data_IF_472675747289
#
_entry.id   IF_472675747289
#
_cell.length_a   1.000
_cell.length_b   1.000
_cell.length_c   1.000
_cell.angle_alpha   90.00
_cell.angle_beta   90.00
_cell.angle_gamma   90.00
#
_symmetry.space_group_name_H-M   'P 1'
#
loop_
_entity.id
_entity.type
_entity.pdbx_description
1 polymer ?
#
# COMPACT_ATOMS: atom_id res chain seq x y z
N UNK A 1 -6.23 59.19 -4.19
CA UNK A 1 -5.81 60.23 -2.86
C UNK A 1 -4.92 59.57 -2.01
N UNK A 2 -3.82 60.21 -1.84
CA UNK A 2 -2.75 59.60 -1.24
C UNK A 2 -2.70 60.06 0.49
N UNK A 3 -2.11 58.87 1.13
CA UNK A 3 -2.17 59.64 2.39
C UNK A 3 -1.00 58.43 3.45
N UNK A 4 0.44 58.87 3.50
CA UNK A 4 1.70 58.62 3.88
C UNK A 4 2.12 59.15 5.06
N UNK A 5 2.05 58.47 6.28
CA UNK A 5 2.81 58.58 7.49
C UNK A 5 3.78 58.08 7.78
N UNK A 6 5.00 58.35 7.80
CA UNK A 6 5.88 58.64 8.73
C UNK A 6 5.97 58.12 9.92
N UNK A 7 6.63 57.16 10.79
CA UNK A 7 7.77 57.41 10.67
C UNK A 7 8.13 57.55 12.19
N UNK A 8 8.78 56.78 13.64
CA UNK A 8 9.90 57.00 14.20
C UNK A 8 11.11 55.99 14.91
N UNK A 9 11.67 56.27 15.09
CA UNK A 9 13.62 55.29 15.44
C UNK A 9 13.42 56.42 17.19
N UNK A 10 13.89 55.23 18.13
CA UNK A 10 13.98 55.58 18.92
C UNK A 10 15.41 54.87 19.11
N UNK A 11 16.84 54.70 20.00
CA UNK A 11 17.65 53.86 20.05
C UNK A 11 18.20 53.96 21.63
N UNK A 12 18.69 53.03 21.85
CA UNK A 12 20.00 52.84 22.84
C UNK A 12 19.68 52.66 24.55
N UNK A 13 20.17 51.86 25.24
CA UNK A 13 19.76 51.41 26.34
C UNK A 13 20.93 50.30 26.94
N UNK A 14 22.34 50.01 26.83
CA UNK A 14 23.15 49.00 27.32
C UNK A 14 23.53 48.78 28.76
N UNK A 15 23.27 47.85 29.60
CA UNK A 15 23.97 47.46 30.60
C UNK A 15 23.93 46.14 30.92
N UNK A 16 25.25 45.91 31.19
CA UNK A 16 26.05 44.52 31.89
C UNK A 16 25.86 44.04 33.48
N UNK A 17 25.01 43.08 33.54
CA UNK A 17 24.77 42.32 34.53
C UNK A 17 25.75 41.59 34.62
N UNK A 18 26.89 40.42 35.24
CA UNK A 18 27.36 39.41 35.22
C UNK A 18 26.57 38.87 36.34
N UNK A 19 26.05 37.33 35.89
CA UNK A 19 25.50 36.42 37.18
C UNK A 19 25.46 35.27 36.58
N UNK A 20 26.64 34.62 36.81
CA UNK A 20 26.28 33.00 37.00
C UNK A 20 25.20 32.12 37.47
N UNK A 21 24.93 31.85 36.39
CA UNK A 21 23.83 30.02 36.99
C UNK A 21 23.72 29.27 35.98
N UNK A 22 24.14 27.95 36.93
CA UNK A 22 24.15 26.82 35.83
C UNK A 22 22.81 26.23 35.56
N UNK A 23 22.06 26.55 34.38
CA UNK A 23 20.98 26.14 34.06
C UNK A 23 20.94 24.52 33.10
N UNK A 24 20.63 23.61 34.05
CA UNK A 24 20.16 22.16 33.57
C UNK A 24 19.76 22.49 32.42
N UNK A 25 20.04 22.09 31.12
CA UNK A 25 19.23 21.85 29.95
C UNK A 25 18.69 20.40 30.44
N UNK A 26 17.25 20.86 30.50
CA UNK A 26 16.21 19.46 30.96
C UNK A 26 15.79 19.14 29.31
N UNK A 27 16.97 18.27 28.75
CA UNK A 27 16.84 18.34 26.52
C UNK A 27 14.91 17.06 26.70
N UNK A 28 14.15 17.88 26.17
CA UNK A 28 12.80 17.40 25.96
C UNK A 28 13.02 16.10 25.09
N UNK A 29 12.89 14.86 25.66
CA UNK A 29 12.62 14.12 24.90
C UNK A 29 11.95 13.76 23.69
N UNK A 30 11.85 14.08 22.33
CA UNK A 30 11.50 13.99 21.26
C UNK A 30 10.87 12.68 21.34
N UNK A 31 9.55 12.49 21.26
CA UNK A 31 9.04 11.19 20.91
C UNK A 31 9.75 10.55 19.85
N UNK A 32 10.83 9.70 19.69
CA UNK A 32 10.95 8.93 18.48
C UNK A 32 9.98 8.03 17.75
N UNK A 33 9.46 8.60 17.19
CA UNK A 33 8.71 7.73 16.47
C UNK A 33 8.77 6.31 15.86
N UNK A 34 8.95 5.30 16.78
CA UNK A 34 9.59 3.84 16.47
C UNK A 34 9.46 3.74 14.67
N UNK A 35 10.85 3.71 14.35
CA UNK A 35 10.50 3.05 13.02
C UNK A 35 10.25 1.29 13.57
N UNK A 36 9.43 1.17 12.30
CA UNK A 36 9.51 -0.69 12.73
C UNK A 36 11.09 -1.08 12.69
N UNK A 37 11.06 -1.60 13.84
CA UNK A 37 12.46 -2.22 14.05
C UNK A 37 12.92 -2.81 12.89
N UNK A 38 14.34 -2.66 12.58
CA UNK A 38 14.96 -3.11 10.97
C UNK A 38 14.67 -4.79 11.79
N UNK A 39 14.43 -5.34 10.86
CA UNK A 39 14.08 -7.13 11.16
C UNK A 39 15.46 -7.42 10.83
N UNK A 40 16.22 -7.73 12.31
CA UNK A 40 17.56 -8.43 12.26
C UNK A 40 17.79 -9.87 11.06
N UNK A 41 18.23 -8.92 9.78
CA UNK A 41 18.55 -9.81 8.62
C UNK A 41 19.45 -10.51 9.58
N UNK A 42 18.46 -11.94 9.75
CA UNK A 42 19.23 -13.07 9.82
C UNK A 42 19.54 -13.98 8.49
N UNK A 43 20.63 -13.56 8.40
CA UNK A 43 21.49 -13.61 7.43
C UNK A 43 20.67 -14.75 5.85
N UNK A 44 20.50 -13.40 5.16
CA UNK A 44 19.31 -13.88 4.03
C UNK A 44 20.08 -13.85 2.86
N UNK A 45 21.96 -14.82 3.15
CA UNK A 45 22.23 -15.73 2.07
C UNK A 45 21.73 -16.80 2.40
N UNK A 46 21.05 -17.09 3.34
CA UNK A 46 20.67 -18.65 3.99
C UNK A 46 19.45 -19.22 2.63
N UNK A 47 20.06 -20.12 1.91
CA UNK A 47 18.46 -21.03 0.73
C UNK A 47 17.23 -20.90 1.87
N UNK A 48 16.16 -20.38 1.30
CA UNK A 48 15.00 -20.31 2.05
C UNK A 48 15.19 -22.19 1.40
N UNK A 49 14.05 -22.90 2.78
CA UNK A 49 14.10 -24.27 2.45
C UNK A 49 12.50 -24.21 2.64
N UNK A 50 11.79 -24.28 1.83
CA UNK A 50 10.45 -24.72 1.92
C UNK A 50 9.61 -25.95 2.70
N UNK A 51 8.90 -25.66 3.38
CA UNK A 51 8.38 -26.51 4.09
C UNK A 51 8.01 -27.82 3.43
N UNK A 52 7.83 -29.27 4.23
CA UNK A 52 7.62 -30.50 3.43
C UNK A 52 6.08 -30.29 3.11
N UNK A 53 5.10 -30.30 4.25
CA UNK A 53 4.01 -30.07 4.32
C UNK A 53 2.98 -29.34 3.50
N UNK A 54 1.91 -29.18 3.60
CA UNK A 54 1.04 -28.21 2.82
C UNK A 54 1.07 -27.26 3.55
N UNK A 55 1.08 -26.04 3.28
CA UNK A 55 0.53 -25.26 4.25
C UNK A 55 -0.56 -24.29 4.00
N UNK A 56 -1.47 -23.81 4.62
CA UNK A 56 -2.83 -23.54 4.29
C UNK A 56 -3.32 -22.59 5.66
N UNK A 57 -4.96 -21.89 5.38
CA UNK A 57 -5.51 -21.18 6.45
C UNK A 57 -5.32 -22.26 7.74
N UNK A 58 -5.85 -21.52 8.74
CA UNK A 58 -5.36 -22.57 10.19
C UNK A 58 -4.07 -23.44 10.40
N UNK A 59 -3.40 -22.95 9.50
CA UNK A 59 -1.81 -23.88 9.49
C UNK A 59 -0.88 -23.15 10.46
N UNK A 60 -0.05 -23.67 11.36
CA UNK A 60 0.40 -23.00 13.01
C UNK A 60 2.11 -23.15 12.83
N UNK A 61 2.56 -22.74 13.35
CA UNK A 61 3.63 -22.73 13.86
C UNK A 61 5.41 -22.26 13.42
N UNK A 62 6.37 -22.91 13.43
CA UNK A 62 7.71 -22.35 12.73
C UNK A 62 7.97 -22.47 11.10
N UNK A 63 6.92 -23.29 10.86
CA UNK A 63 6.99 -23.83 9.03
C UNK A 63 6.52 -22.58 8.44
N UNK A 64 5.17 -21.69 9.31
CA UNK A 64 4.44 -21.01 8.51
C UNK A 64 5.29 -19.73 9.13
N UNK A 65 5.22 -19.58 10.45
CA UNK A 65 6.53 -18.20 10.34
C UNK A 65 7.86 -17.60 9.39
N UNK A 66 8.14 -19.21 9.17
CA UNK A 66 9.41 -18.79 8.33
C UNK A 66 9.07 -18.55 7.06
N UNK A 67 7.39 -19.08 6.37
CA UNK A 67 6.42 -18.56 5.36
C UNK A 67 6.57 -17.28 5.08
N UNK A 68 6.02 -17.05 6.59
CA UNK A 68 5.73 -15.34 6.54
C UNK A 68 7.09 -14.32 6.56
N UNK A 69 8.33 -14.74 7.10
CA UNK A 69 9.39 -14.05 7.27
C UNK A 69 9.98 -14.07 5.91
N UNK A 70 9.95 -15.07 5.12
CA UNK A 70 10.23 -15.42 3.50
C UNK A 70 9.08 -14.31 2.26
N UNK A 71 7.88 -14.16 2.82
CA UNK A 71 7.47 -13.56 2.21
C UNK A 71 7.13 -11.96 2.19
N UNK A 72 7.65 -11.78 3.24
CA UNK A 72 7.59 -9.99 4.20
C UNK A 72 9.21 -10.00 3.58
N UNK A 73 10.39 -10.98 3.35
CA UNK A 73 11.29 -9.94 2.79
C UNK A 73 11.40 -10.18 1.03
N UNK A 74 10.58 -10.77 -0.07
CA UNK A 74 10.26 -10.38 -0.59
C UNK A 74 9.30 -9.53 -0.97
N UNK A 75 9.00 -8.24 0.08
CA UNK A 75 7.67 -7.77 -0.22
C UNK A 75 6.30 -7.83 -0.41
N UNK A 76 5.82 -9.09 0.08
CA UNK A 76 4.76 -9.59 0.09
C UNK A 76 4.33 -9.22 1.13
N UNK A 77 4.40 -8.26 2.13
CA UNK A 77 3.96 -8.42 3.55
C UNK A 77 2.83 -8.85 4.05
N UNK A 78 2.93 -9.71 5.01
CA UNK A 78 2.12 -10.88 5.98
C UNK A 78 1.76 -10.45 6.89
N UNK A 79 1.90 -9.05 7.59
CA UNK A 79 1.87 -8.65 8.42
C UNK A 79 3.23 -8.72 9.32
N UNK A 80 3.42 -8.60 10.64
CA UNK A 80 4.36 -9.05 11.47
C UNK A 80 4.47 -11.12 11.09
N UNK A 81 5.41 -11.55 11.45
CA UNK A 81 5.18 -13.07 11.29
C UNK A 81 5.01 -13.26 12.69
N UNK A 82 4.03 -14.24 12.96
CA UNK A 82 3.34 -14.78 14.07
C UNK A 82 3.33 -16.27 14.04
N UNK A 83 3.58 -16.79 12.97
CA UNK A 83 3.13 -18.46 12.87
C UNK A 83 2.21 -18.43 13.00
N UNK A 84 0.91 -18.41 12.72
CA UNK A 84 0.06 -18.46 12.62
C UNK A 84 -0.90 -17.82 10.68
N UNK A 85 -1.27 -18.32 9.98
CA UNK A 85 -1.92 -18.93 8.98
C UNK A 85 -3.20 -18.37 9.06
N UNK A 86 -3.52 -17.06 9.20
CA UNK A 86 -4.78 -16.19 9.13
C UNK A 86 -4.73 -15.15 7.85
N UNK A 87 -5.42 -14.86 7.77
CA UNK A 87 -6.04 -13.46 6.72
C UNK A 87 -5.03 -12.71 5.89
N UNK A 88 -4.30 -12.33 6.48
CA UNK A 88 -2.78 -11.60 6.31
C UNK A 88 -1.86 -12.23 5.57
N UNK A 89 -1.69 -13.42 5.76
CA UNK A 89 -1.04 -14.59 5.68
C UNK A 89 -1.37 -15.53 3.82
N UNK A 90 -2.55 -15.38 4.20
CA UNK A 90 -3.62 -16.15 2.99
C UNK A 90 -3.72 -14.84 1.68
N UNK A 91 -3.44 -13.17 2.26
CA UNK A 91 -3.51 -12.27 1.27
C UNK A 91 -1.86 -12.05 0.73
N UNK A 92 -1.02 -12.58 1.06
CA UNK A 92 0.20 -11.94 0.91
C UNK A 92 0.44 -13.34 -0.01
N UNK A 93 0.13 -14.63 0.45
CA UNK A 93 -0.22 -15.87 -0.74
C UNK A 93 -0.56 -15.68 -1.61
N UNK A 94 -1.75 -14.81 -2.38
CA UNK A 94 -2.78 -14.26 -3.13
C UNK A 94 -1.44 -13.96 -3.91
N UNK A 95 -0.86 -12.08 -3.57
CA UNK A 95 0.07 -11.27 -4.31
C UNK A 95 1.03 -12.14 -4.55
N UNK A 96 2.05 -13.51 -3.83
CA UNK A 96 3.09 -13.82 -4.40
C UNK A 96 2.77 -14.37 -5.67
N UNK A 97 1.45 -15.04 -5.26
CA UNK A 97 1.18 -16.53 -6.44
C UNK A 97 0.63 -15.35 -7.89
N UNK A 98 -0.26 -14.29 -7.60
CA UNK A 98 -0.51 -13.49 -9.10
C UNK A 98 0.99 -12.96 -9.76
N UNK A 99 1.49 -12.23 -8.86
CA UNK A 99 2.72 -11.51 -9.18
C UNK A 99 4.26 -13.01 -9.81
N UNK A 100 4.15 -13.78 -9.47
CA UNK A 100 4.45 -14.88 -10.06
C UNK A 100 4.08 -15.70 -11.06
N UNK A 101 3.02 -15.37 -11.27
CA UNK A 101 1.90 -15.93 -12.43
C UNK A 101 1.76 -17.44 -12.22
N UNK A 102 1.39 -17.64 -10.85
CA UNK A 102 0.96 -19.19 -10.77
C UNK A 102 -0.57 -19.31 -10.29
N UNK A 103 -1.16 -19.48 -11.07
CA UNK A 103 -2.91 -20.26 -11.00
C UNK A 103 -3.31 -19.70 -9.32
N UNK A 104 -4.27 -19.20 -9.18
CA UNK A 104 -4.93 -19.15 -8.46
C UNK A 104 -6.97 -19.64 -8.24
N UNK A 105 -6.90 -19.53 -9.43
CA UNK A 105 -8.33 -20.21 -9.18
C UNK A 105 -8.57 -21.54 -8.83
N UNK A 106 -7.35 -22.80 -8.60
CA UNK A 106 -7.18 -23.64 -7.66
C UNK A 106 -6.31 -23.65 -6.82
N UNK A 107 -6.95 -24.32 -5.33
CA UNK A 107 -6.00 -23.52 -4.16
C UNK A 107 -5.54 -22.79 -3.85
N UNK A 108 -6.30 -21.47 -3.96
CA UNK A 108 -5.71 -20.28 -4.29
C UNK A 108 -5.15 -20.20 -2.56
N UNK A 109 -5.51 -20.56 -1.52
CA UNK A 109 -4.91 -20.05 -0.12
C UNK A 109 -3.70 -21.22 0.35
N UNK A 110 -3.13 -22.17 -0.47
CA UNK A 110 -2.64 -23.26 0.42
C UNK A 110 -1.37 -23.26 -0.83
N UNK A 111 0.15 -23.27 0.21
CA UNK A 111 0.81 -23.41 -0.23
C UNK A 111 1.47 -24.54 -1.31
N UNK A 112 1.02 -24.14 -2.59
CA UNK A 112 1.53 -25.58 -3.67
C UNK A 112 2.56 -25.51 -4.08
N UNK A 113 3.08 -26.86 -5.16
CA UNK A 113 4.48 -27.01 -5.17
C UNK A 113 5.04 -26.52 -6.15
N UNK A 114 4.11 -25.23 -6.72
CA UNK A 114 4.68 -24.40 -7.64
C UNK A 114 4.93 -22.93 -7.17
N UNK A 115 4.42 -22.53 -6.03
CA UNK A 115 4.56 -21.44 -5.33
C UNK A 115 5.84 -21.91 -4.34
N UNK A 116 5.48 -23.24 -4.01
CA UNK A 116 7.32 -23.88 -3.00
C UNK A 116 8.42 -23.39 -3.86
N UNK A 117 8.55 -23.74 -5.31
CA UNK A 117 9.53 -23.32 -6.19
C UNK A 117 10.06 -21.83 -6.31
N UNK A 118 9.02 -21.22 -6.73
CA UNK A 118 9.09 -19.96 -7.07
C UNK A 118 9.76 -18.72 -6.10
N UNK A 119 9.33 -19.43 -4.29
CA UNK A 119 9.26 -18.75 -2.66
C UNK A 119 11.53 -19.16 -2.46
N UNK A 120 11.69 -20.06 -3.51
CA UNK A 120 12.96 -20.39 -3.23
C UNK A 120 13.87 -19.67 -4.53
N UNK A 121 13.26 -19.30 -5.68
CA UNK A 121 13.86 -18.76 -7.26
C UNK A 121 12.71 -18.00 -7.28
N UNK A 122 12.42 -16.33 -6.67
CA UNK A 122 11.79 -15.64 -7.33
C UNK A 122 11.70 -15.08 -8.39
N UNK A 123 10.90 -14.70 -9.01
CA UNK A 123 11.04 -13.84 -10.48
C UNK A 123 10.69 -12.50 -10.14
N UNK A 124 11.15 -11.57 -10.53
CA UNK A 124 10.91 -10.08 -10.16
C UNK A 124 9.51 -9.79 -11.36
N UNK A 125 8.61 -9.33 -10.10
CA UNK A 125 7.61 -8.89 -11.06
C UNK A 125 7.29 -8.09 -12.27
N UNK A 126 6.47 -8.55 -13.32
CA UNK A 126 6.73 -7.20 -14.75
C UNK A 126 6.77 -6.10 -14.28
N UNK A 127 7.20 -5.17 -15.02
CA UNK A 127 7.49 -3.53 -14.98
C UNK A 127 6.29 -3.48 -15.94
N UNK A 128 5.71 -2.26 -15.66
CA UNK A 128 4.74 -1.40 -16.65
C UNK A 128 5.33 -0.35 -16.81
N UNK A 129 5.82 0.56 -16.26
CA UNK A 129 6.37 1.63 -16.31
C UNK A 129 7.81 1.62 -16.39
N UNK A 130 8.48 1.03 -17.02
CA UNK A 130 10.39 1.19 -16.78
C UNK A 130 10.50 2.73 -16.58
N UNK A 131 10.33 3.44 -17.06
CA UNK A 131 11.00 4.90 -17.08
C UNK A 131 9.82 5.66 -15.93
N UNK A 132 8.90 5.28 -15.76
CA UNK A 132 7.58 5.69 -14.57
C UNK A 132 8.42 6.32 -13.31
N UNK A 133 9.46 7.04 -13.48
CA UNK A 133 10.47 7.28 -12.06
C UNK A 133 10.90 6.74 -10.89
N UNK A 134 11.57 7.00 -10.41
CA UNK A 134 12.10 5.69 -9.06
C UNK A 134 11.47 5.65 -8.17
N UNK A 135 10.28 6.22 -8.04
CA UNK A 135 8.80 6.04 -6.90
C UNK A 135 7.77 5.83 -7.25
N UNK A 136 7.40 5.26 -7.90
CA UNK A 136 5.91 5.21 -8.21
C UNK A 136 5.10 3.65 -8.16
N UNK A 137 3.53 3.83 -8.37
CA UNK A 137 2.99 3.26 -8.23
C UNK A 137 2.28 1.93 -9.36
N UNK A 138 2.59 0.90 -9.43
CA UNK A 138 2.17 0.24 -10.60
C UNK A 138 0.47 -0.99 -10.73
N UNK A 139 -0.19 -0.54 -11.56
CA UNK A 139 -1.19 -1.66 -10.25
C UNK A 139 -1.70 -2.36 -11.89
N UNK A 140 -1.54 -3.48 -11.75
CA UNK A 140 -1.45 -4.99 -12.70
C UNK A 140 -3.35 -5.57 -13.00
N UNK A 141 -3.94 -4.88 -13.47
CA UNK A 141 -5.19 -5.01 -12.92
C UNK A 141 -5.50 -6.66 -13.63
N UNK A 142 -5.09 -7.34 -14.91
CA UNK A 142 -5.23 -8.32 -15.42
C UNK A 142 -4.76 -9.46 -14.24
N UNK A 143 -3.71 -8.91 -13.70
CA UNK A 143 -3.20 -9.70 -12.48
C UNK A 143 -3.41 -10.09 -11.25
N UNK A 144 -4.70 -8.89 -11.08
CA UNK A 144 -4.69 -8.59 -9.57
C UNK A 144 -3.77 -8.34 -8.16
N UNK A 145 -2.57 -7.38 -8.84
CA UNK A 145 -1.66 -7.06 -8.14
C UNK A 145 -1.05 -5.97 -8.12
N UNK A 146 -0.89 -4.68 -6.81
CA UNK A 146 0.00 -3.87 -7.61
C UNK A 146 1.54 -3.99 -6.68
N UNK A 147 2.61 -3.17 -7.11
CA UNK A 147 3.79 -2.80 -6.95
C UNK A 147 4.23 -1.16 -6.74
N UNK A 148 4.30 -0.76 -4.99
CA UNK A 148 5.13 0.13 -4.73
C UNK A 148 6.37 0.13 -5.16
N UNK A 149 7.04 0.75 -6.04
CA UNK A 149 8.62 0.83 -6.01
C UNK A 149 9.06 2.24 -5.38
N UNK A 150 10.23 1.94 -4.76
CA UNK A 150 10.82 2.88 -4.20
C UNK A 150 12.49 2.54 -4.54
N UNK A 151 13.02 3.95 -5.23
CA UNK A 151 14.40 3.94 -6.18
C UNK A 151 14.23 2.46 -7.10
N UNK A 152 13.45 2.51 -7.30
CA UNK A 152 13.28 1.04 -8.84
C UNK A 152 13.12 -0.19 -8.06
N UNK A 153 13.13 -0.36 -6.82
CA UNK A 153 13.14 -1.39 -6.42
C UNK A 153 11.63 -2.18 -5.17
N UNK A 154 11.19 -2.85 -5.50
CA UNK A 154 9.76 -3.06 -4.95
C UNK A 154 9.83 -2.92 -3.05
N UNK A 155 9.07 -1.87 -3.11
CA UNK A 155 8.73 -1.78 -1.37
C UNK A 155 7.57 -2.46 -1.20
N UNK A 156 6.82 -2.40 -1.43
CA UNK A 156 5.32 -3.73 -1.32
C UNK A 156 4.81 -3.91 -2.87
N UNK A 157 4.41 -5.34 -2.57
CA UNK A 157 3.40 -5.80 -3.37
C UNK A 157 2.30 -6.48 -2.26
N UNK A 158 1.04 -6.05 -3.08
CA UNK A 158 -0.21 -6.20 -2.52
C UNK A 158 -1.24 -7.05 -3.34
N UNK A 159 -1.69 -8.22 -2.70
CA UNK A 159 -2.66 -8.35 -3.75
C UNK A 159 -4.25 -7.09 -3.65
N UNK A 160 -4.61 -7.35 -4.80
CA UNK A 160 -5.93 -6.05 -4.90
C UNK A 160 -7.16 -6.78 -5.53
N UNK A 161 -8.08 -5.91 -5.19
CA UNK A 161 -9.95 -6.34 -5.89
C UNK A 161 -10.35 -5.01 -6.88
N UNK A 162 -9.58 -4.96 -7.90
CA UNK A 162 -10.12 -3.36 -8.70
C UNK A 162 -11.62 -3.42 -8.91
N UNK A 163 -11.73 -2.67 -10.34
CA UNK A 163 -13.18 -2.57 -10.62
C UNK A 163 -13.74 -4.10 -11.34
N UNK A 164 -15.08 -4.11 -11.01
CA UNK A 164 -15.73 -6.03 -11.96
C UNK A 164 -16.42 -5.54 -12.80
N UNK A 165 -16.45 -4.24 -13.65
CA UNK A 165 -17.22 -4.25 -15.15
C UNK A 165 -18.35 -4.43 -14.94
N UNK A 166 -19.00 -4.38 -13.94
CA UNK A 166 -20.66 -4.86 -13.86
C UNK A 166 -21.12 -3.19 -13.58
N UNK A 167 -22.70 -2.91 -14.06
CA UNK A 167 -23.19 -1.45 -13.94
C UNK A 167 -23.96 -1.78 -12.56
N UNK A 168 -24.05 -0.61 -12.25
CA UNK A 168 -24.77 -0.35 -11.13
C UNK A 168 -26.19 0.69 -11.32
N UNK A 169 -27.03 0.64 -10.76
CA UNK A 169 -27.88 1.93 -10.41
C UNK A 169 -27.28 2.89 -9.80
N UNK A 170 -27.80 4.31 -10.75
CA UNK A 170 -27.33 5.24 -10.37
C UNK A 170 -27.52 6.15 -8.52
N UNK A 171 -26.51 6.70 -7.83
CA UNK A 171 -26.69 7.24 -7.22
C UNK A 171 -28.03 8.10 -6.67
N UNK A 172 -28.96 8.06 -5.88
CA UNK A 172 -30.07 8.41 -6.14
C UNK A 172 -31.43 8.21 -6.97
N UNK A 173 -30.75 7.17 -7.90
CA UNK A 173 -31.89 6.70 -8.86
C UNK A 173 -31.59 5.40 -9.47
N UNK A 174 -32.17 4.71 -8.62
CA UNK A 174 -32.32 2.87 -8.50
C UNK A 174 -32.76 2.85 -10.39
N UNK A 175 -33.33 3.26 -10.78
CA UNK A 175 -33.87 3.18 -11.90
C UNK A 175 -33.09 3.09 -13.01
N UNK A 176 -31.69 4.10 -13.27
CA UNK A 176 -30.33 4.69 -13.62
C UNK A 176 -29.64 3.84 -13.68
N UNK A 177 -29.04 3.82 -14.75
CA UNK A 177 -27.51 2.77 -15.02
C UNK A 177 -26.50 3.51 -15.51
N UNK A 178 -25.59 3.73 -14.14
CA UNK A 178 -23.98 4.83 -13.94
C UNK A 178 -23.41 4.11 -14.79
N UNK A 179 -23.14 3.50 -16.01
CA UNK A 179 -21.94 3.15 -16.70
C UNK A 179 -21.12 1.75 -16.41
N UNK A 180 -20.70 0.95 -16.40
CA UNK A 180 -19.56 -0.20 -15.95
C UNK A 180 -18.72 0.81 -14.52
N UNK A 181 -18.74 -0.31 -13.75
CA UNK A 181 -18.10 -0.20 -12.72
C UNK A 181 -16.57 -0.78 -13.01
N UNK A 182 -15.36 0.08 -13.48
CA UNK A 182 -14.13 -0.17 -14.36
C UNK A 182 -13.28 0.68 -13.77
N UNK A 183 -11.80 -0.06 -13.04
CA UNK A 183 -10.41 0.80 -12.77
C UNK A 183 -9.96 1.29 -13.99
N UNK A 184 -10.18 2.67 -14.52
CA UNK A 184 -9.35 3.12 -15.49
C UNK A 184 -8.40 2.93 -15.55
N UNK A 185 -7.71 2.23 -16.65
CA UNK A 185 -6.54 1.91 -17.51
C UNK A 185 -5.87 3.35 -17.58
N UNK A 186 -4.52 3.56 -17.18
CA UNK A 186 -4.45 5.18 -17.69
C UNK A 186 -2.88 5.78 -16.42
N UNK A 187 -2.53 6.80 -16.39
CA UNK A 187 -1.52 7.64 -16.04
C UNK A 187 -1.61 8.58 -14.64
N UNK A 188 -1.95 8.65 -13.89
CA UNK A 188 -2.01 9.72 -12.53
C UNK A 188 -1.07 9.28 -11.57
N UNK A 189 -1.69 10.22 -10.67
CA UNK A 189 -0.94 10.39 -9.57
C UNK A 189 -2.03 10.77 -8.45
N UNK A 190 -0.90 10.35 -6.97
CA UNK A 190 -1.54 10.10 -5.55
C UNK A 190 -1.86 12.36 -5.24
N UNK A 191 -3.36 12.05 -5.29
CA UNK A 191 -3.73 13.43 -5.22
C UNK A 191 -3.67 13.61 -4.01
N UNK A 192 -4.74 13.26 -3.08
CA UNK A 192 -4.40 13.97 -1.24
C UNK A 192 -5.24 11.91 -0.85
N UNK A 193 -5.73 11.96 0.27
CA UNK A 193 -5.41 11.15 1.37
C UNK A 193 -6.36 11.64 2.18
N UNK A 194 -7.09 10.80 2.96
CA UNK A 194 -8.43 10.68 3.23
C UNK A 194 -7.85 9.49 4.96
N UNK A 195 -8.07 10.01 6.21
CA UNK A 195 -7.70 8.90 7.14
C UNK A 195 -8.98 8.74 7.81
N UNK A 196 -8.86 7.04 8.02
CA UNK A 196 -10.12 6.41 8.41
C UNK A 196 -10.94 5.86 7.25
N UNK A 197 -12.27 5.68 7.95
CA UNK A 197 -12.83 5.34 6.89
C UNK A 197 -13.79 6.65 5.71
N UNK A 198 -14.17 6.31 5.34
CA UNK A 198 -14.70 7.00 4.35
C UNK A 198 -15.92 7.21 3.64
N UNK A 199 -17.25 7.47 4.23
CA UNK A 199 -18.40 7.16 3.15
C UNK A 199 -18.77 7.94 1.87
N UNK A 200 -19.07 7.02 1.19
CA UNK A 200 -18.55 8.11 -0.33
C UNK A 200 -20.54 7.06 -0.81
N UNK A 201 -21.47 7.81 -1.77
CA UNK A 201 -22.22 7.19 -2.13
C UNK A 201 -22.52 5.52 -2.88
N UNK A 202 -21.35 4.77 -2.97
CA UNK A 202 -20.92 3.50 -3.49
C UNK A 202 -20.38 3.18 -2.60
N UNK A 203 -20.31 3.51 -1.45
CA UNK A 203 -19.84 2.34 0.21
C UNK A 203 -19.08 3.04 1.07
N UNK A 204 -17.95 2.69 1.10
CA UNK A 204 -17.02 3.20 2.38
C UNK A 204 -15.73 2.60 1.60
N UNK A 205 -14.76 3.39 2.39
CA UNK A 205 -13.27 3.06 1.70
C UNK A 205 -12.56 3.61 3.08
N UNK A 206 -11.57 2.27 3.25
CA UNK A 206 -10.85 2.73 4.32
C UNK A 206 -9.17 3.35 4.21
N UNK A 207 -8.99 4.60 4.70
CA UNK A 207 -7.64 5.46 4.41
C UNK A 207 -7.35 5.60 3.00
N UNK A 208 -8.21 5.99 1.74
CA UNK A 208 -8.06 6.33 0.61
C UNK A 208 -6.61 6.92 0.38
N UNK A 209 -6.22 7.00 -0.61
CA UNK A 209 -5.44 7.80 -1.73
C UNK A 209 -6.31 7.67 -2.98
N UNK A 210 -6.20 8.91 -3.02
CA UNK A 210 -7.12 9.27 -4.54
C UNK A 210 -6.40 9.49 -5.34
N UNK A 211 -6.59 9.84 -6.78
CA UNK A 211 -5.71 9.53 -8.08
C UNK A 211 -5.99 9.90 -8.91
N UNK A 212 -8.13 9.67 -9.13
CA UNK A 212 -8.97 10.67 -9.52
C UNK A 212 -9.95 11.34 -9.14
N UNK A 213 -9.95 12.90 -8.40
CA UNK A 213 -10.73 13.73 -8.06
C UNK A 213 -10.72 13.16 -6.67
N UNK A 214 -12.41 13.01 -6.58
CA UNK A 214 -12.82 12.42 -5.08
C UNK A 214 -13.74 10.97 -5.27
N UNK A 215 -13.42 10.31 -6.76
CA UNK A 215 -13.98 9.26 -7.17
C UNK A 215 -12.82 8.15 -7.21
N UNK A 216 -12.03 7.97 -7.35
CA UNK A 216 -11.04 6.98 -7.45
C UNK A 216 -9.89 7.05 -6.51
N UNK A 217 -9.94 5.71 -5.70
CA UNK A 217 -8.59 5.62 -4.84
C UNK A 217 -8.24 4.40 -4.58
N UNK A 218 -7.17 4.23 -4.30
CA UNK A 218 -6.54 2.78 -4.14
C UNK A 218 -6.93 3.06 -1.93
N UNK A 219 -7.53 2.15 -1.98
CA UNK A 219 -7.81 1.67 -0.06
C UNK A 219 -8.12 0.64 0.25
N UNK A 220 -8.25 0.76 1.58
CA UNK A 220 -8.36 -0.49 2.47
C UNK A 220 -10.03 -0.34 2.48
N UNK A 221 -10.41 -2.21 2.75
CA UNK A 221 -11.34 -2.95 2.02
C UNK A 221 -11.57 -3.91 3.01
N UNK A 222 -12.38 -4.53 3.75
CA UNK A 222 -13.10 -5.76 4.39
C UNK A 222 -12.81 -6.98 3.82
N UNK A 223 -13.28 -6.91 2.70
CA UNK A 223 -13.48 -7.71 1.41
C UNK A 223 -12.77 -7.28 0.37
N UNK A 224 -11.36 -8.29 0.17
CA UNK A 224 -10.67 -8.16 -1.32
C UNK A 224 -10.33 -9.27 -1.84
N UNK A 225 -11.59 -9.77 -2.39
CA UNK A 225 -11.52 -10.69 -3.21
C UNK A 225 -10.74 -11.17 -4.23
N UNK A 226 -10.49 -12.91 -4.74
CA UNK A 226 -9.59 -12.71 -5.80
C UNK A 226 -9.94 -12.15 -7.11
N UNK A 227 -11.31 -11.85 -7.24
CA UNK A 227 -11.69 -11.29 -8.27
C UNK A 227 -12.06 -9.71 -8.10
N UNK A 228 -12.60 -9.03 -9.47
CA UNK A 228 -12.81 -8.04 -9.35
C UNK A 228 -14.35 -7.53 -8.73
N UNK A 229 -14.14 -6.66 -7.78
CA UNK A 229 -15.49 -6.36 -7.33
C UNK A 229 -15.72 -4.96 -6.62
N UNK A 230 -15.29 -3.85 -7.11
CA UNK A 230 -14.90 -2.72 -6.80
C UNK A 230 -15.83 -1.99 -7.98
N UNK A 231 -16.48 -0.79 -7.68
CA UNK A 231 -16.83 0.43 -8.52
C UNK A 231 -15.56 1.35 -9.51
N UNK A 232 -15.10 0.67 -9.43
CA UNK A 232 -13.71 1.41 -10.21
C UNK A 232 -12.70 1.82 -9.37
N UNK A 233 -12.76 2.18 -8.27
CA UNK A 233 -11.76 1.23 -6.92
C UNK A 233 -10.66 0.91 -6.65
N UNK A 234 -9.76 0.51 -6.90
CA UNK A 234 -8.21 -0.28 -6.37
C UNK A 234 -8.56 -0.66 -4.75
N UNK A 235 -9.30 -1.80 -4.40
CA UNK A 235 -8.92 -2.36 -3.43
C UNK A 235 -7.70 -3.40 -3.01
N UNK A 236 -7.50 -2.60 -1.49
CA UNK A 236 -6.62 -3.30 -1.24
C UNK A 236 -6.57 -3.76 0.73
N UNK A 237 -5.76 -4.99 1.01
CA UNK A 237 -5.91 -5.39 2.23
C UNK A 237 -5.91 -4.51 3.40
N UNK A 238 -7.05 -4.65 4.56
CA UNK A 238 -7.53 -3.69 5.47
C UNK A 238 -5.43 -3.55 6.16
N UNK A 239 -4.82 -4.38 6.16
CA UNK A 239 -3.83 -4.41 7.46
C UNK A 239 -2.48 -3.25 6.27
N UNK A 240 -2.50 -3.69 4.73
CA UNK A 240 -1.78 -3.05 4.16
C UNK A 240 -2.11 -1.46 4.11
N UNK A 241 -3.40 -1.53 3.91
CA UNK A 241 -4.19 0.23 3.60
C UNK A 241 -3.81 0.72 5.45
N UNK A 242 -3.20 0.29 5.88
CA UNK A 242 -2.97 0.69 7.34
C UNK A 242 -1.57 1.50 7.46
N UNK A 243 -0.55 1.58 6.88
CA UNK A 243 0.69 2.15 6.40
C UNK A 243 0.61 2.43 4.69
N UNK A 244 0.01 2.28 3.92
CA UNK A 244 0.32 2.15 2.26
C UNK A 244 0.11 3.78 2.35
N UNK A 245 -0.71 4.64 3.07
CA UNK A 245 -0.34 5.84 2.73
C UNK A 245 0.99 6.61 3.35
N UNK A 246 1.09 6.30 4.14
CA UNK A 246 2.64 6.83 4.45
C UNK A 246 4.22 6.11 3.54
N UNK A 247 3.65 5.36 2.62
CA UNK A 247 4.79 5.09 1.55
C UNK A 247 4.67 5.98 0.09
N UNK A 248 3.29 6.56 0.23
CA UNK A 248 2.76 7.21 -0.58
C UNK A 248 2.85 8.86 -0.52
N UNK A 249 3.76 9.69 -1.09
CA UNK A 249 3.43 11.16 -1.29
C UNK A 249 2.32 11.75 -1.95
N UNK A 250 0.90 12.33 -1.38
CA UNK A 250 -0.05 12.94 -2.20
C UNK A 250 0.27 14.14 -2.54
N UNK A 251 0.11 14.40 -3.66
CA UNK A 251 -0.13 15.94 -4.17
C UNK A 251 -0.61 15.90 -5.67
N UNK A 252 -1.46 17.26 -6.03
CA UNK A 252 -2.24 17.03 -7.07
C UNK A 252 -1.47 17.07 -8.54
N UNK A 253 -0.33 17.72 -8.48
CA UNK A 253 0.64 18.12 -9.27
C UNK A 253 1.62 16.77 -9.25
N UNK A 254 2.64 16.86 -8.01
CA UNK A 254 3.84 16.22 -7.99
C UNK A 254 3.78 14.81 -6.97
N UNK A 255 2.22 14.67 -6.95
CA UNK A 255 2.29 13.39 -6.28
C UNK A 255 2.64 11.91 -6.80
N UNK A 256 2.80 11.02 -5.64
CA UNK A 256 3.55 9.87 -6.35
C UNK A 256 2.32 8.81 -7.65
N UNK A 257 3.67 9.19 -9.05
CA UNK A 257 3.47 8.71 -9.88
C UNK A 257 2.47 7.05 -9.96
N UNK A 258 1.06 6.80 -10.33
CA UNK A 258 0.28 5.46 -10.51
C UNK A 258 0.01 5.61 -12.29
N UNK A 259 0.58 4.18 -12.18
CA UNK A 259 0.28 3.59 -13.64
C UNK A 259 -0.93 2.22 -13.04
N UNK A 260 -1.91 2.37 -14.18
CA UNK A 260 -2.63 1.25 -14.30
C UNK A 260 -2.60 0.81 -15.66
N UNK A 261 -2.94 -0.33 -15.82
CA UNK A 261 -2.48 -1.19 -16.95
C UNK A 261 -3.39 -2.74 -17.13
N UNK A 262 -3.35 -2.45 -18.30
CA UNK A 262 -4.71 -3.85 -18.04
C UNK A 262 -5.72 -4.23 -18.55
N UNK A 263 -6.59 -5.25 -18.48
CA UNK A 263 -8.18 -4.95 -18.36
C UNK A 263 -8.78 -6.28 -17.58
N UNK A 264 -9.32 -6.22 -16.53
CA UNK A 264 -10.16 -7.41 -15.66
C UNK A 264 -10.75 -8.01 -16.64
N UNK A 265 -10.33 -9.42 -16.55
CA UNK A 265 -10.98 -10.36 -17.64
C UNK A 265 -12.37 -10.71 -17.28
N UNK A 266 -13.22 -9.95 -18.10
CA UNK A 266 -14.78 -10.51 -18.44
C UNK A 266 -15.29 -8.73 -18.36
N UNK A 267 -14.28 -7.90 -17.98
CA UNK A 267 -14.93 -6.33 -18.14
C UNK A 267 -14.72 -5.92 -19.45
#
# INVERSE_FOLDING_TARGET
>A
MRRTVRGCVAALGAVAALGGGLLSLAGSAGAAVARPAAHTSLAVGATYVPPKGTLGPGSHGPAVLRLQERLNYLHYYSGKPDGQYGPNTEEAVWAFKEAQGIQTSVNPNNLTRAMKRALVNPKQPPVLAPKGGAWRIEVHLALGFLVLYKRNVPELISHISPGGGYYDPCPGDPKATCGPAITPDGNYRAHWFAPGWVKVPLGEMYNPVFFIGGSYAIHGDTIVPLYAASHGCVRIPMFIANFFHKLVYVNETKGTPIYIRGHVPGT
#
